data_IF_675660579359
#
_entry.id   IF_675660579359
#
_cell.length_a   1.000
_cell.length_b   1.000
_cell.length_c   1.000
_cell.angle_alpha   90.00
_cell.angle_beta   90.00
_cell.angle_gamma   90.00
#
_symmetry.space_group_name_H-M   'P 1'
#
loop_
_entity.id
_entity.type
_entity.pdbx_description
1 polymer ?
#
# COMPACT_ATOMS: atom_id res chain seq x y z
N UNK A 1 -2.36 27.52 -2.30
CA UNK A 1 -3.82 27.80 -1.51
C UNK A 1 -3.58 28.71 -0.66
N UNK A 2 -4.45 29.54 -0.31
CA UNK A 2 -3.76 30.67 0.89
C UNK A 2 -3.93 29.99 2.23
N UNK A 3 -2.67 30.28 2.90
CA UNK A 3 -2.47 29.84 4.18
C UNK A 3 -3.45 30.45 5.31
N UNK A 4 -3.83 29.48 6.27
CA UNK A 4 -4.81 29.83 7.32
C UNK A 4 -4.77 31.18 7.75
N UNK A 5 -3.50 31.51 8.04
CA UNK A 5 -3.03 33.14 8.44
C UNK A 5 -3.85 33.99 7.56
N UNK A 6 -3.50 33.77 6.28
CA UNK A 6 -4.11 34.95 5.37
C UNK A 6 -5.52 34.97 5.17
N UNK A 7 -6.67 33.74 5.51
CA UNK A 7 -7.62 33.54 5.71
C UNK A 7 -8.48 34.20 6.59
N UNK A 8 -7.19 33.64 8.16
CA UNK A 8 -7.60 34.58 9.14
C UNK A 8 -7.88 36.47 9.00
N UNK A 9 -6.76 36.74 8.21
CA UNK A 9 -6.44 37.94 8.35
C UNK A 9 -7.45 38.63 7.21
N UNK A 10 -8.08 38.08 6.45
CA UNK A 10 -8.76 38.43 5.28
C UNK A 10 -10.18 38.39 5.96
N UNK A 11 -11.00 37.74 6.70
CA UNK A 11 -11.99 37.66 7.47
C UNK A 11 -12.02 38.91 8.45
N UNK A 12 -10.68 39.25 9.31
CA UNK A 12 -11.21 40.45 10.26
C UNK A 12 -11.09 41.28 9.27
N UNK A 13 -10.08 41.59 8.23
CA UNK A 13 -10.11 42.91 7.15
C UNK A 13 -11.69 43.39 7.12
N UNK A 14 -12.36 41.90 7.07
CA UNK A 14 -14.33 42.21 6.55
C UNK A 14 -14.89 42.36 7.65
N UNK A 15 -14.32 42.26 9.11
CA UNK A 15 -15.38 42.65 9.51
C UNK A 15 -15.09 44.31 10.40
N UNK A 16 -13.84 44.79 10.12
CA UNK A 16 -13.67 46.29 9.69
C UNK A 16 -14.33 46.76 8.91
N UNK A 17 -15.29 46.41 7.89
CA UNK A 17 -15.77 46.94 6.76
C UNK A 17 -15.16 46.71 5.32
N UNK A 18 -14.01 46.18 5.17
CA UNK A 18 -13.53 46.10 4.15
C UNK A 18 -14.31 45.54 3.25
N UNK A 19 -14.16 45.68 1.68
CA UNK A 19 -15.25 44.94 0.70
C UNK A 19 -14.41 44.10 -0.11
N UNK A 20 -15.10 42.99 -0.46
CA UNK A 20 -14.50 42.02 -1.24
C UNK A 20 -13.12 42.15 -2.60
N UNK A 21 -13.79 43.47 -2.79
CA UNK A 21 -13.07 44.00 -4.38
C UNK A 21 -11.61 44.47 -3.85
N UNK A 22 -11.42 44.92 -2.70
CA UNK A 22 -10.25 45.60 -2.03
C UNK A 22 -9.70 44.12 -0.83
N UNK A 23 -10.30 43.32 -0.68
CA UNK A 23 -9.68 42.01 0.15
C UNK A 23 -8.44 41.38 -1.43
N UNK A 24 -9.21 41.35 -2.15
CA UNK A 24 -8.78 40.74 -3.83
C UNK A 24 -7.54 41.00 -4.24
N UNK A 25 -7.38 42.80 -4.50
CA UNK A 25 -6.04 42.81 -4.47
C UNK A 25 -5.47 42.77 -3.76
N UNK A 26 -5.67 43.18 -2.43
CA UNK A 26 -4.50 43.07 -1.40
C UNK A 26 -3.85 42.28 -1.41
N UNK A 27 -4.83 40.68 -1.39
CA UNK A 27 -4.32 39.57 -1.38
C UNK A 27 -3.74 38.54 -2.63
N UNK A 28 -3.86 39.49 -3.55
CA UNK A 28 -3.54 38.90 -5.10
C UNK A 28 -4.49 37.61 -5.51
N UNK A 29 -5.53 37.50 -4.93
CA UNK A 29 -6.66 36.71 -5.16
C UNK A 29 -7.73 36.93 -5.76
N UNK A 30 -8.22 35.58 -6.76
CA UNK A 30 -9.57 36.34 -7.47
C UNK A 30 -10.97 36.42 -6.50
N UNK A 31 -11.72 37.66 -7.07
CA UNK A 31 -12.36 37.72 -5.82
C UNK A 31 -13.97 36.53 -5.38
N UNK A 32 -13.82 35.80 -6.59
CA UNK A 32 -14.71 34.65 -5.93
C UNK A 32 -14.12 33.42 -4.91
N UNK A 33 -12.54 33.41 -4.91
CA UNK A 33 -11.89 32.93 -3.70
C UNK A 33 -12.22 33.60 -2.45
N UNK A 34 -12.09 35.57 -2.71
CA UNK A 34 -12.45 36.30 -1.12
C UNK A 34 -13.97 35.91 -0.88
N UNK A 35 -14.94 35.92 -1.76
CA UNK A 35 -16.18 35.52 -1.24
C UNK A 35 -16.54 34.02 -0.89
N UNK A 36 -16.11 33.33 -1.26
CA UNK A 36 -16.02 31.92 -0.66
C UNK A 36 -15.67 31.37 0.62
N UNK A 37 -14.45 32.27 1.23
CA UNK A 37 -13.75 32.03 2.11
C UNK A 37 -14.91 32.77 3.58
N UNK A 38 -14.98 34.42 2.91
CA UNK A 38 -16.10 34.38 3.44
C UNK A 38 -17.05 34.55 3.60
N UNK A 39 -18.46 33.98 3.45
CA UNK A 39 -18.81 33.11 2.93
C UNK A 39 -19.04 31.63 3.88
N UNK A 40 -17.88 31.11 4.38
CA UNK A 40 -17.44 30.03 4.50
C UNK A 40 -16.90 30.23 6.23
N UNK A 41 -16.59 31.31 6.56
CA UNK A 41 -16.29 31.85 7.82
C UNK A 41 -14.94 31.54 8.13
N UNK A 42 -14.24 31.31 7.53
CA UNK A 42 -12.95 30.30 8.14
C UNK A 42 -12.25 29.44 6.80
N UNK A 43 -10.78 29.25 7.18
CA UNK A 43 -10.31 28.47 5.91
C UNK A 43 -10.50 27.02 6.21
N UNK A 44 -11.35 26.69 4.50
CA UNK A 44 -11.99 25.80 4.20
C UNK A 44 -11.08 24.61 3.76
N UNK A 45 -10.33 23.52 4.19
CA UNK A 45 -9.95 22.31 4.14
C UNK A 45 -10.85 22.02 2.34
N UNK A 46 -9.79 21.60 1.71
CA UNK A 46 -9.99 21.62 0.59
C UNK A 46 -11.05 19.93 0.59
N UNK A 47 -12.23 19.98 0.23
CA UNK A 47 -13.10 19.34 -0.01
C UNK A 47 -13.32 18.49 -1.72
N UNK A 48 -12.40 17.19 -1.20
CA UNK A 48 -12.45 16.62 -3.33
C UNK A 48 -14.41 16.23 -2.41
N UNK A 49 -15.12 16.11 -4.25
CA UNK A 49 -15.93 15.58 -4.21
C UNK A 49 -16.14 14.19 -4.07
N UNK A 50 -16.74 13.68 -3.19
CA UNK A 50 -16.65 11.73 -3.44
C UNK A 50 -16.96 11.50 -4.73
N UNK A 51 -16.25 11.61 -5.72
CA UNK A 51 -17.03 10.80 -6.57
C UNK A 51 -17.19 9.44 -6.74
N UNK A 52 -18.49 8.78 -7.24
CA UNK A 52 -19.08 7.24 -7.03
C UNK A 52 -17.27 6.86 -8.03
N UNK A 53 -16.64 6.10 -7.51
CA UNK A 53 -16.01 4.93 -8.45
C UNK A 53 -16.97 3.63 -9.07
N UNK A 54 -16.50 2.70 -9.86
CA UNK A 54 -16.89 1.43 -10.58
C UNK A 54 -16.69 0.91 -9.73
N UNK A 55 -15.77 0.98 -9.11
CA UNK A 55 -15.67 -0.17 -8.00
C UNK A 55 -16.12 -0.22 -6.28
N UNK A 56 -16.93 1.05 -6.20
CA UNK A 56 -17.50 1.42 -5.04
C UNK A 56 -18.63 0.50 -4.42
N UNK A 57 -18.93 -0.77 -4.10
CA UNK A 57 -19.73 -1.08 -3.35
C UNK A 57 -19.21 -3.14 -3.60
N UNK A 58 -17.94 -3.26 -4.90
CA UNK A 58 -17.93 -4.42 -5.36
C UNK A 58 -16.02 -5.13 -4.07
N UNK A 59 -16.06 -3.96 -3.21
CA UNK A 59 -14.80 -4.36 -2.51
C UNK A 59 -14.99 -5.72 -1.73
N UNK A 60 -16.25 -6.54 -1.05
CA UNK A 60 -16.04 -7.51 -0.41
C UNK A 60 -15.84 -8.87 -1.62
N UNK A 61 -16.89 -8.52 -2.86
CA UNK A 61 -16.73 -9.65 -4.04
C UNK A 61 -14.99 -9.67 -4.44
N UNK A 62 -14.41 -8.73 -4.20
CA UNK A 62 -12.96 -8.71 -5.09
C UNK A 62 -11.96 -9.00 -3.82
N UNK A 63 -12.13 -8.99 -2.52
CA UNK A 63 -11.57 -9.35 -1.43
C UNK A 63 -12.07 -11.18 -1.64
N UNK A 64 -13.09 -11.27 -1.69
CA UNK A 64 -12.93 -12.79 -1.38
C UNK A 64 -12.33 -13.32 -3.11
N UNK A 65 -12.69 -13.19 -4.48
CA UNK A 65 -11.48 -13.82 -5.04
C UNK A 65 -10.31 -13.49 -5.30
N UNK A 66 -9.71 -12.89 -4.63
CA UNK A 66 -8.25 -12.06 -4.12
C UNK A 66 -7.75 -13.27 -3.35
N UNK A 67 -8.56 -13.24 -2.56
CA UNK A 67 -8.42 -14.60 -0.96
C UNK A 67 -8.31 -15.73 -1.94
N UNK A 68 -9.37 -16.19 -2.46
CA UNK A 68 -9.40 -17.42 -3.14
C UNK A 68 -8.26 -17.46 -4.07
N UNK A 69 -7.98 -16.94 -4.75
CA UNK A 69 -6.58 -16.62 -6.07
C UNK A 69 -5.43 -17.33 -5.05
N UNK A 70 -5.15 -16.54 -3.76
CA UNK A 70 -3.62 -16.50 -2.61
C UNK A 70 -4.25 -18.14 -2.29
N UNK A 71 -5.07 -18.18 -1.85
CA UNK A 71 -5.59 -19.54 -1.15
C UNK A 71 -4.92 -20.84 -2.10
N UNK A 72 -5.50 -20.88 -3.76
CA UNK A 72 -5.12 -21.54 -4.47
C UNK A 72 -3.80 -21.88 -5.06
N UNK A 73 -3.25 -20.57 -4.65
CA UNK A 73 -1.57 -20.39 -5.01
C UNK A 73 -0.85 -21.02 -4.19
N UNK A 74 -0.85 -20.13 -2.42
CA UNK A 74 0.07 -20.82 -1.86
C UNK A 74 -0.30 -22.21 -1.00
N UNK A 75 -1.56 -23.02 -1.55
CA UNK A 75 -1.98 -24.39 -1.44
C UNK A 75 -0.96 -25.22 -2.31
N UNK A 76 -0.99 -24.72 -3.62
CA UNK A 76 -0.15 -25.65 -4.36
C UNK A 76 1.55 -25.19 -4.13
N UNK A 77 2.06 -24.09 -3.28
CA UNK A 77 3.41 -23.82 -3.06
C UNK A 77 3.65 -24.41 -1.76
N UNK A 78 2.96 -24.64 -1.22
CA UNK A 78 2.92 -25.38 0.60
C UNK A 78 3.20 -27.11 -0.19
N UNK A 79 2.43 -27.92 -1.18
CA UNK A 79 2.02 -28.76 -1.52
C UNK A 79 3.86 -28.98 -2.44
N UNK A 80 4.09 -28.44 -3.28
CA UNK A 80 5.04 -28.61 -4.08
C UNK A 80 6.38 -28.89 -2.86
N UNK A 81 6.55 -27.28 -2.01
CA UNK A 81 7.79 -27.49 -0.97
C UNK A 81 7.95 -28.85 -0.13
N UNK A 82 6.46 -29.34 -0.20
CA UNK A 82 6.54 -31.00 1.11
C UNK A 82 6.97 -32.02 0.15
N UNK A 83 6.65 -32.08 -1.56
CA UNK A 83 7.13 -32.67 -2.13
C UNK A 83 8.56 -33.00 -2.57
N UNK A 84 9.00 -31.58 -2.93
CA UNK A 84 10.58 -31.33 -3.02
C UNK A 84 11.55 -31.69 -1.97
N UNK A 85 10.83 -31.69 -0.28
CA UNK A 85 11.39 -32.13 0.47
C UNK A 85 11.68 -33.86 1.13
N UNK A 86 10.61 -34.53 0.59
CA UNK A 86 10.19 -35.33 0.43
C UNK A 86 10.94 -36.53 -0.66
N UNK A 87 11.28 -35.84 -1.93
CA UNK A 87 11.98 -35.98 -3.20
C UNK A 87 13.52 -35.97 -2.60
N UNK A 88 14.09 -35.07 -2.23
CA UNK A 88 15.34 -34.99 -1.74
C UNK A 88 15.85 -35.69 -0.49
N UNK A 89 15.09 -36.12 1.04
CA UNK A 89 15.08 -37.13 1.65
C UNK A 89 14.84 -38.30 1.03
N UNK A 90 14.32 -38.93 -0.13
CA UNK A 90 14.43 -40.32 -0.53
C UNK A 90 15.65 -40.31 -0.95
N UNK A 91 16.07 -39.49 -1.81
CA UNK A 91 17.34 -38.59 -2.87
C UNK A 91 18.65 -39.16 -1.84
N UNK A 92 18.77 -38.51 -0.84
CA UNK A 92 19.69 -38.95 0.06
C UNK A 92 19.66 -40.26 0.91
N UNK A 93 18.83 -40.86 1.66
CA UNK A 93 18.55 -42.35 1.67
C UNK A 93 19.06 -42.96 0.68
N UNK A 94 18.47 -43.17 -0.84
CA UNK A 94 19.15 -43.98 -1.47
C UNK A 94 20.92 -43.77 -2.03
N UNK A 95 21.45 -42.63 -1.57
CA UNK A 95 23.26 -42.28 -1.52
C UNK A 95 23.62 -42.80 -0.77
N UNK A 96 22.69 -42.45 1.07
CA UNK A 96 23.34 -43.39 1.98
C UNK A 96 23.15 -44.90 2.24
N UNK A 97 22.24 -45.66 0.93
CA UNK A 97 22.61 -47.14 0.98
C UNK A 97 23.21 -47.32 0.08
N UNK A 98 23.63 -46.99 -1.33
CA UNK A 98 24.94 -46.73 -2.41
C UNK A 98 26.05 -46.77 -1.25
N UNK A 99 26.62 -45.87 -0.11
CA UNK A 99 27.46 -46.01 0.61
C UNK A 99 27.79 -46.86 1.48
N UNK A 100 26.62 -47.50 2.19
CA UNK A 100 26.50 -48.89 2.40
C UNK A 100 26.84 -50.32 2.13
N UNK A 101 26.29 -50.29 0.95
CA UNK A 101 25.90 -51.05 -0.15
C UNK A 101 27.60 -51.47 -1.11
N UNK A 102 28.33 -50.67 -0.85
CA UNK A 102 29.50 -50.36 -1.53
C UNK A 102 30.37 -51.30 -0.55
N UNK A 103 31.50 -52.60 -0.74
CA UNK A 103 32.00 -53.46 0.00
C UNK A 103 33.35 -52.40 0.31
N UNK A 104 33.45 -52.47 1.21
CA UNK A 104 35.00 -51.45 1.97
C UNK A 104 36.54 -51.64 1.08
N UNK A 105 36.63 -51.98 0.14
CA UNK A 105 37.66 -52.47 -1.13
C UNK A 105 38.69 -51.68 -1.04
N UNK A 106 38.93 -50.42 -0.31
CA UNK A 106 39.91 -49.38 -0.54
C UNK A 106 40.34 -48.72 0.84
N UNK A 107 40.65 -49.90 2.04
CA UNK A 107 40.82 -48.94 3.30
C UNK A 107 42.06 -49.69 3.09
N UNK A 108 42.65 -49.61 2.38
CA UNK A 108 44.39 -49.46 2.30
C UNK A 108 44.77 -48.84 3.55
N UNK A 109 45.67 -49.55 4.89
CA UNK A 109 46.78 -48.86 5.48
C UNK A 109 47.07 -47.84 5.48
N UNK A 110 47.24 -46.71 5.92
CA UNK A 110 48.80 -46.00 6.28
C UNK A 110 49.40 -46.83 6.77
N UNK A 111 50.51 -46.45 5.72
CA UNK A 111 51.98 -47.04 6.62
C UNK A 111 52.98 -45.73 6.95
N UNK A 112 53.49 -45.68 8.03
CA UNK A 112 54.31 -44.83 8.66
C UNK A 112 55.34 -43.99 7.79
#
# INVERSE_FOLDING_TARGET
>A
MLQAEEVAAMLRLHGLGWGAKRLAREFGCARNTVRRYLRQGGPVAFRKPVRRTAFDGLDEWLRERFLDLLRKTYRWRIRCCRFIRSWRADLQRSDTERRLSTPEAWQLPRQP
#
